data_IF_293420987876
#
_entry.id   IF_293420987876
#
_cell.length_a   1.000
_cell.length_b   1.000
_cell.length_c   1.000
_cell.angle_alpha   90.00
_cell.angle_beta   90.00
_cell.angle_gamma   90.00
#
_symmetry.space_group_name_H-M   'P 1'
#
loop_
_entity.id
_entity.type
_entity.pdbx_description
1 polymer ?
#
# COMPACT_ATOMS: atom_id res chain seq x y z
N UNK A 1 -23.07 29.58 54.99
CA UNK A 1 -23.54 30.96 54.90
C UNK A 1 -24.40 30.56 53.70
N UNK A 2 -25.12 30.31 53.52
CA UNK A 2 -26.24 30.41 52.49
C UNK A 2 -25.96 29.69 51.52
N UNK A 3 -26.90 28.91 51.07
CA UNK A 3 -27.70 28.48 50.14
C UNK A 3 -29.60 29.78 49.97
N UNK A 4 -30.22 29.52 49.25
CA UNK A 4 -30.67 28.62 48.06
C UNK A 4 -31.47 29.72 46.89
N UNK A 5 -32.05 29.27 45.71
CA UNK A 5 -33.61 29.08 45.38
C UNK A 5 -33.03 28.23 44.10
N UNK A 6 -33.93 27.29 44.12
CA UNK A 6 -35.54 26.66 43.54
C UNK A 6 -36.13 27.95 42.88
N UNK A 7 -36.63 27.48 41.45
CA UNK A 7 -37.86 27.26 41.32
C UNK A 7 -38.12 26.88 39.62
N UNK A 8 -38.93 25.65 39.53
CA UNK A 8 -40.57 25.27 39.28
C UNK A 8 -41.05 25.02 37.75
N UNK A 9 -41.25 24.06 37.45
CA UNK A 9 -42.29 23.18 36.84
C UNK A 9 -42.55 24.42 35.28
N UNK A 10 -43.12 23.35 34.44
CA UNK A 10 -44.25 22.63 34.62
C UNK A 10 -44.23 21.59 33.46
N UNK A 11 -44.93 20.88 33.12
CA UNK A 11 -45.53 19.95 32.66
C UNK A 11 -46.79 20.33 31.18
N UNK A 12 -46.27 19.55 30.07
CA UNK A 12 -47.95 19.02 29.86
C UNK A 12 -47.19 17.89 28.60
N UNK A 13 -47.52 16.90 28.29
CA UNK A 13 -47.97 16.11 27.46
C UNK A 13 -49.18 16.53 26.87
N UNK A 14 -48.97 16.13 24.97
CA UNK A 14 -49.94 15.82 24.40
C UNK A 14 -49.62 14.42 23.30
N UNK A 15 -49.87 13.42 23.01
CA UNK A 15 -49.85 12.02 22.56
C UNK A 15 -50.17 12.56 20.50
N UNK A 16 -49.78 12.21 19.76
CA UNK A 16 -50.54 11.71 18.85
C UNK A 16 -49.82 11.84 17.50
N UNK A 17 -49.56 9.83 17.18
CA UNK A 17 -50.01 9.20 15.81
C UNK A 17 -48.87 9.85 14.79
N UNK A 18 -48.63 8.19 14.46
CA UNK A 18 -47.94 7.61 13.09
C UNK A 18 -48.30 8.62 11.76
N UNK A 19 -47.18 8.72 11.40
CA UNK A 19 -47.55 8.43 9.32
C UNK A 19 -45.97 7.81 9.41
N UNK A 20 -46.19 6.96 8.49
CA UNK A 20 -44.95 6.60 7.47
C UNK A 20 -44.42 7.52 6.38
N UNK A 21 -43.85 7.82 6.57
CA UNK A 21 -42.93 9.00 5.71
C UNK A 21 -41.85 8.02 4.24
N UNK A 22 -42.34 7.63 3.86
CA UNK A 22 -41.60 6.97 2.92
C UNK A 22 -40.65 8.13 2.27
N UNK A 23 -39.44 7.90 2.40
CA UNK A 23 -38.27 8.92 2.07
C UNK A 23 -37.82 8.33 0.47
N UNK A 24 -38.35 8.43 -0.79
CA UNK A 24 -38.10 8.13 -1.77
C UNK A 24 -36.53 9.45 -1.95
N UNK A 25 -35.93 8.44 -2.61
CA UNK A 25 -34.66 9.12 -2.58
C UNK A 25 -34.41 10.38 -3.98
N UNK A 26 -34.48 11.13 -3.77
CA UNK A 26 -34.19 12.68 -5.32
C UNK A 26 -33.30 12.19 -5.83
N UNK A 27 -33.00 11.73 -7.25
CA UNK A 27 -31.96 11.78 -8.43
C UNK A 27 -32.28 13.30 -8.33
N UNK A 28 -30.90 13.98 -8.26
CA UNK A 28 -30.01 15.34 -8.64
C UNK A 28 -29.61 15.00 -9.71
N UNK A 29 -29.41 15.17 -11.22
CA UNK A 29 -28.81 15.43 -12.43
C UNK A 29 -28.17 16.62 -11.66
N UNK A 30 -26.92 16.41 -11.54
CA UNK A 30 -25.81 17.79 -11.82
C UNK A 30 -24.86 17.15 -13.16
N UNK A 31 -25.53 18.06 -13.92
CA UNK A 31 -25.07 18.42 -15.05
C UNK A 31 -23.62 19.49 -14.71
N UNK A 32 -22.40 18.60 -15.53
CA UNK A 32 -21.17 19.24 -15.03
C UNK A 32 -20.07 19.15 -15.16
N UNK A 33 -19.54 19.17 -16.92
CA UNK A 33 -18.29 19.46 -17.45
C UNK A 33 -17.67 18.06 -17.41
N UNK A 34 -16.98 17.35 -18.71
CA UNK A 34 -16.88 16.30 -19.24
C UNK A 34 -15.71 16.29 -19.40
N UNK A 35 -14.58 16.11 -18.23
CA UNK A 35 -13.63 15.73 -17.98
C UNK A 35 -13.05 14.39 -17.01
N UNK A 36 -13.76 13.32 -17.40
CA UNK A 36 -13.28 12.15 -16.65
C UNK A 36 -11.95 11.80 -17.04
N UNK A 37 -11.51 11.45 -16.02
CA UNK A 37 -9.77 10.82 -15.50
C UNK A 37 -10.29 9.27 -16.00
N UNK A 38 -10.05 8.78 -17.37
CA UNK A 38 -9.89 7.87 -17.73
C UNK A 38 -9.03 6.63 -17.33
N UNK A 39 -8.07 7.19 -16.45
CA UNK A 39 -7.03 6.34 -15.60
C UNK A 39 -8.00 5.41 -14.50
N UNK A 40 -8.68 5.89 -13.83
CA UNK A 40 -9.51 5.52 -12.53
C UNK A 40 -10.18 4.56 -12.83
N UNK A 41 -11.14 4.63 -13.88
CA UNK A 41 -12.79 3.71 -14.69
C UNK A 41 -11.82 2.26 -14.86
N UNK A 42 -10.66 2.62 -15.78
CA UNK A 42 -9.72 0.94 -16.28
C UNK A 42 -8.95 0.39 -14.60
N UNK A 43 -8.65 0.42 -13.90
CA UNK A 43 -8.28 -0.47 -12.87
C UNK A 43 -9.41 -1.00 -12.38
N UNK A 44 -10.77 -0.22 -11.61
CA UNK A 44 -12.00 -0.72 -11.29
C UNK A 44 -12.98 -1.42 -12.27
N UNK A 45 -12.81 -1.20 -13.37
CA UNK A 45 -13.46 -2.35 -14.02
C UNK A 45 -12.74 -3.55 -14.36
N UNK A 46 -11.10 -3.57 -14.52
CA UNK A 46 -10.00 -4.94 -14.24
C UNK A 46 -10.41 -5.33 -12.81
N UNK A 47 -10.17 -5.05 -12.20
CA UNK A 47 -10.69 -5.36 -10.58
C UNK A 47 -11.91 -5.90 -10.02
N UNK A 48 -12.84 -5.46 -10.67
CA UNK A 48 -14.35 -5.97 -11.11
C UNK A 48 -15.03 -7.21 -11.91
N UNK A 49 -13.85 -7.25 -12.39
CA UNK A 49 -14.07 -8.25 -13.91
C UNK A 49 -13.42 -9.52 -13.35
N UNK A 50 -12.16 -9.15 -12.28
CA UNK A 50 -11.36 -10.24 -11.96
C UNK A 50 -11.74 -11.00 -10.62
N UNK A 51 -12.21 -9.96 -9.96
CA UNK A 51 -13.51 -10.10 -8.71
C UNK A 51 -14.90 -11.21 -8.89
N UNK A 52 -15.30 -11.00 -10.13
CA UNK A 52 -16.44 -11.30 -10.24
C UNK A 52 -16.20 -12.80 -11.15
N UNK A 53 -15.09 -13.36 -11.45
CA UNK A 53 -14.79 -14.37 -12.07
C UNK A 53 -14.74 -14.15 -13.13
N UNK A 54 -14.93 -13.44 -14.06
CA UNK A 54 -15.08 -13.08 -15.61
C UNK A 54 -13.74 -13.46 -16.28
N UNK A 55 -12.53 -12.75 -15.75
CA UNK A 55 -11.39 -12.99 -15.95
C UNK A 55 -10.66 -14.06 -15.21
N UNK A 56 -9.83 -14.70 -15.62
CA UNK A 56 -8.94 -15.43 -14.75
C UNK A 56 -7.89 -15.04 -14.06
N UNK A 57 -7.50 -15.40 -12.86
CA UNK A 57 -6.50 -14.46 -12.21
C UNK A 57 -5.13 -14.83 -12.88
N UNK A 58 -4.80 -16.20 -13.13
CA UNK A 58 -3.80 -16.11 -13.39
C UNK A 58 -3.32 -15.87 -14.60
N UNK A 59 -3.92 -15.26 -15.91
CA UNK A 59 -4.08 -14.58 -16.39
C UNK A 59 -3.76 -13.01 -16.62
N UNK A 60 -3.78 -12.60 -15.23
CA UNK A 60 -3.48 -11.20 -14.63
C UNK A 60 -2.44 -10.73 -13.64
N UNK A 61 -1.57 -11.01 -13.50
CA UNK A 61 -0.86 -11.01 -12.38
C UNK A 61 -0.70 -9.56 -11.07
N UNK A 62 -2.04 -9.46 -10.72
CA UNK A 62 -2.13 -8.34 -9.77
C UNK A 62 -0.76 -7.80 -8.72
N UNK A 63 0.60 -8.42 -8.66
CA UNK A 63 1.19 -8.33 -8.23
C UNK A 63 2.89 -7.72 -9.11
N UNK A 64 2.58 -6.99 -10.27
CA UNK A 64 3.74 -6.84 -10.71
C UNK A 64 4.62 -5.85 -10.40
N UNK A 65 6.19 -6.22 -10.76
CA UNK A 65 6.85 -5.31 -10.24
C UNK A 65 7.96 -4.79 -11.09
N UNK A 66 8.41 -3.47 -11.18
CA UNK A 66 8.95 -3.01 -12.19
C UNK A 66 10.53 -2.56 -12.01
N UNK A 67 11.76 -3.30 -13.16
CA UNK A 67 12.72 -2.92 -12.81
C UNK A 67 13.21 -1.44 -13.81
N UNK A 68 13.68 -0.41 -13.44
CA UNK A 68 14.02 0.79 -14.34
C UNK A 68 15.29 1.16 -14.47
N UNK A 69 15.55 1.21 -15.77
CA UNK A 69 16.78 1.06 -16.65
C UNK A 69 16.77 2.37 -16.93
N UNK A 70 17.64 3.68 -16.40
CA UNK A 70 17.48 4.53 -17.09
C UNK A 70 18.04 4.85 -18.06
N UNK A 71 17.57 5.54 -18.96
CA UNK A 71 18.33 6.49 -20.09
C UNK A 71 19.36 7.43 -19.58
N UNK A 72 20.78 6.97 -19.50
CA UNK A 72 22.02 8.36 -18.99
C UNK A 72 21.92 9.06 -19.78
N UNK A 73 21.63 9.06 -20.90
CA UNK A 73 22.08 10.43 -22.28
C UNK A 73 20.67 11.38 -21.71
N UNK A 74 19.78 11.11 -21.27
CA UNK A 74 18.17 11.93 -21.24
C UNK A 74 17.76 12.00 -19.95
N UNK A 75 18.86 11.31 -18.86
CA UNK A 75 18.11 10.99 -17.50
C UNK A 75 17.93 13.21 -16.85
N UNK A 76 17.08 13.58 -16.71
CA UNK A 76 17.00 14.74 -15.77
C UNK A 76 16.14 14.20 -14.28
N UNK A 77 16.86 14.55 -13.10
CA UNK A 77 16.42 14.63 -11.81
C UNK A 77 14.30 14.52 -11.49
N UNK A 78 14.32 15.83 -12.69
CA UNK A 78 12.77 16.06 -12.76
C UNK A 78 12.16 15.49 -13.65
N UNK A 79 12.15 14.53 -14.72
CA UNK A 79 11.94 14.15 -15.60
C UNK A 79 12.98 12.57 -15.87
N UNK A 80 12.94 11.97 -15.59
CA UNK A 80 13.65 10.51 -15.55
C UNK A 80 13.37 9.83 -16.79
N UNK A 81 14.07 9.64 -17.73
CA UNK A 81 13.77 8.42 -19.05
C UNK A 81 14.42 7.13 -18.56
N UNK A 82 13.83 6.24 -19.33
CA UNK A 82 13.88 4.98 -19.03
C UNK A 82 14.07 4.30 -20.01
N UNK A 83 15.39 3.96 -20.66
CA UNK A 83 15.91 2.53 -21.83
C UNK A 83 14.94 1.37 -22.01
N UNK A 84 14.68 0.91 -20.72
CA UNK A 84 13.81 -0.08 -20.45
C UNK A 84 13.27 -0.26 -19.12
N UNK A 85 12.07 -1.20 -19.16
CA UNK A 85 11.23 -1.37 -17.86
C UNK A 85 10.75 -2.48 -17.60
N UNK A 86 11.99 -3.66 -17.76
CA UNK A 86 11.15 -5.15 -17.31
C UNK A 86 10.29 -5.08 -16.46
N UNK A 87 9.14 -5.71 -16.54
CA UNK A 87 8.33 -5.94 -15.53
C UNK A 87 7.94 -7.64 -15.05
N UNK A 88 8.07 -8.30 -14.02
CA UNK A 88 7.81 -9.94 -13.69
C UNK A 88 6.78 -9.13 -12.30
N UNK A 89 6.01 -10.89 -11.59
CA UNK A 89 5.39 -11.35 -10.87
C UNK A 89 6.37 -10.45 -9.58
N UNK A 90 6.00 -10.31 -8.32
CA UNK A 90 6.54 -9.72 -6.93
C UNK A 90 7.64 -10.54 -6.65
N UNK A 91 7.51 -12.43 -6.70
CA UNK A 91 8.23 -13.07 -6.20
C UNK A 91 9.42 -13.74 -7.12
N UNK A 92 9.27 -13.32 -8.59
CA UNK A 92 10.21 -13.45 -9.25
C UNK A 92 11.05 -12.34 -9.04
N UNK A 93 10.37 -10.49 -9.53
CA UNK A 93 10.99 -9.50 -8.87
C UNK A 93 12.14 -9.60 -7.63
N UNK A 94 11.65 -9.82 -6.62
CA UNK A 94 12.66 -10.19 -5.41
C UNK A 94 13.64 -11.40 -5.64
N UNK A 95 13.38 -11.77 -6.71
CA UNK A 95 14.46 -13.07 -6.76
C UNK A 95 16.15 -12.55 -7.77
N UNK A 96 14.94 -11.58 -8.90
CA UNK A 96 16.17 -11.31 -10.16
C UNK A 96 16.70 -9.54 -9.46
N UNK A 97 15.62 -9.02 -8.97
CA UNK A 97 15.66 -7.33 -9.26
C UNK A 97 16.18 -6.91 -8.00
N UNK A 98 16.56 -7.43 -7.27
CA UNK A 98 16.75 -7.22 -5.47
C UNK A 98 17.85 -6.42 -5.74
N UNK A 99 18.12 -5.13 -5.01
CA UNK A 99 19.69 -4.55 -5.12
C UNK A 99 21.01 -5.43 -5.02
N UNK A 100 21.73 -5.39 -5.29
CA UNK A 100 22.72 -6.12 -5.38
C UNK A 100 22.38 -7.47 -6.38
N UNK A 101 21.56 -7.67 -7.11
CA UNK A 101 21.41 -8.62 -8.29
C UNK A 101 21.77 -7.88 -9.26
N UNK A 102 22.13 -8.74 -10.57
CA UNK A 102 22.69 -8.11 -11.78
C UNK A 102 21.60 -8.94 -13.11
N UNK A 103 21.43 -7.95 -14.00
CA UNK A 103 20.30 -8.90 -14.93
C UNK A 103 20.64 -8.37 -15.96
N UNK A 104 20.50 -8.96 -17.13
CA UNK A 104 20.80 -9.09 -18.40
C UNK A 104 19.48 -8.46 -19.40
N UNK A 105 19.95 -7.60 -19.97
CA UNK A 105 18.58 -6.94 -20.70
C UNK A 105 19.46 -6.37 -21.97
N UNK A 106 18.88 -6.31 -23.36
CA UNK A 106 19.01 -6.62 -24.80
C UNK A 106 20.84 -6.93 -24.78
N UNK A 107 20.93 -7.81 -24.16
CA UNK A 107 22.85 -8.00 -24.47
C UNK A 107 23.43 -6.84 -22.78
N UNK A 108 23.41 -6.42 -22.67
CA UNK A 108 23.57 -5.59 -21.14
C UNK A 108 23.34 -5.96 -19.81
N UNK A 109 24.16 -6.03 -19.27
CA UNK A 109 24.34 -6.11 -17.74
C UNK A 109 24.00 -4.97 -16.83
N UNK A 110 22.83 -5.33 -15.70
CA UNK A 110 22.87 -3.86 -15.01
C UNK A 110 22.39 -4.23 -13.91
N UNK A 111 23.07 -3.45 -13.50
CA UNK A 111 23.40 -4.33 -11.75
C UNK A 111 21.95 -3.33 -10.89
N UNK A 112 21.37 -3.74 -10.22
CA UNK A 112 20.09 -3.33 -8.96
C UNK A 112 20.67 -2.68 -7.94
N UNK A 113 20.43 -1.14 -7.52
CA UNK A 113 20.81 -0.70 -6.45
C UNK A 113 19.97 0.05 -5.76
N UNK A 114 19.01 0.09 -6.09
CA UNK A 114 17.85 0.91 -5.22
C UNK A 114 16.41 0.08 -5.65
N UNK A 115 15.46 0.43 -4.45
CA UNK A 115 13.72 0.15 -4.79
C UNK A 115 13.72 2.00 -5.04
N UNK A 116 12.60 1.84 -5.83
CA UNK A 116 12.66 3.16 -7.01
C UNK A 116 10.68 2.73 -7.27
N UNK A 117 10.56 3.78 -7.58
CA UNK A 117 9.17 4.31 -8.92
C UNK A 117 9.60 5.34 -9.12
N UNK A 118 8.57 5.83 -10.44
CA UNK A 118 8.65 6.87 -10.94
C UNK A 118 7.78 8.05 -10.49
N UNK A 119 6.49 8.11 -9.59
CA UNK A 119 6.16 8.78 -9.12
C UNK A 119 6.81 8.87 -7.48
N UNK A 120 7.12 10.03 -6.89
CA UNK A 120 7.25 10.09 -5.53
C UNK A 120 5.98 9.34 -4.46
N UNK A 121 4.78 10.25 -5.01
CA UNK A 121 3.32 9.40 -4.00
C UNK A 121 3.64 7.74 -3.90
N UNK A 122 4.18 7.37 -4.79
CA UNK A 122 3.61 5.58 -4.69
C UNK A 122 5.69 5.14 -3.53
N UNK A 123 7.08 6.13 -3.98
CA UNK A 123 7.72 5.94 -2.82
C UNK A 123 7.34 5.90 -1.44
N UNK A 124 6.51 7.02 -1.30
CA UNK A 124 5.94 7.43 0.40
C UNK A 124 5.27 6.81 0.38
N UNK A 125 4.07 6.17 -0.66
CA UNK A 125 2.83 4.89 0.32
C UNK A 125 3.49 3.71 0.24
N UNK A 126 4.36 3.34 0.09
CA UNK A 126 5.35 2.19 0.58
C UNK A 126 6.02 2.29 1.31
N UNK A 127 6.77 3.45 1.60
CA UNK A 127 7.59 3.61 3.16
C UNK A 127 6.57 3.87 3.90
N UNK A 128 4.98 4.45 3.81
CA UNK A 128 3.89 4.56 4.68
C UNK A 128 3.67 3.22 5.33
N UNK A 129 3.16 2.66 4.46
CA UNK A 129 2.90 1.02 4.81
C UNK A 129 3.37 0.15 5.20
N UNK A 130 5.01 0.62 5.47
CA UNK A 130 5.96 -0.73 5.99
C UNK A 130 5.90 -0.87 7.10
N UNK A 131 6.42 -1.88 7.59
CA UNK A 131 5.77 -2.86 9.00
C UNK A 131 7.38 -3.27 9.63
N UNK A 132 7.10 -4.16 10.76
CA UNK A 132 8.03 -4.10 11.33
C UNK A 132 8.29 -5.82 11.28
N UNK A 133 9.36 -6.34 11.09
CA UNK A 133 9.49 -7.81 10.86
C UNK A 133 10.48 -8.42 12.22
N UNK A 134 10.30 -9.42 12.32
CA UNK A 134 10.82 -10.63 13.39
C UNK A 134 10.76 -11.85 12.82
N UNK A 135 11.98 -12.05 12.86
CA UNK A 135 12.27 -14.09 12.82
C UNK A 135 12.67 -14.41 14.30
N UNK A 136 12.30 -15.73 14.30
CA UNK A 136 12.56 -16.07 15.51
C UNK A 136 14.13 -16.66 15.06
N UNK A 137 15.46 -16.72 15.66
CA UNK A 137 16.41 -17.19 15.93
C UNK A 137 16.70 -18.85 15.99
N UNK A 138 15.63 -19.46 17.21
CA UNK A 138 15.92 -20.23 17.38
C UNK A 138 14.92 -21.71 16.50
N UNK A 139 13.31 -21.02 15.97
CA UNK A 139 12.65 -21.96 15.32
C UNK A 139 12.61 -21.69 14.00
N UNK A 140 12.78 -20.39 13.14
CA UNK A 140 12.68 -19.76 12.37
C UNK A 140 11.16 -18.97 12.27
N UNK A 141 10.45 -19.31 13.12
CA UNK A 141 9.10 -18.85 12.74
C UNK A 141 9.00 -16.90 13.10
N UNK A 142 8.24 -16.64 11.42
CA UNK A 142 8.08 -15.22 10.84
C UNK A 142 6.93 -14.42 11.11
N UNK A 143 7.09 -13.15 12.09
CA UNK A 143 5.94 -12.25 11.93
C UNK A 143 6.03 -11.38 11.49
N UNK A 144 5.28 -10.64 11.18
CA UNK A 144 5.07 -8.80 10.96
C UNK A 144 4.35 -7.99 11.76
N UNK A 145 4.80 -6.92 12.21
CA UNK A 145 3.74 -6.31 13.17
C UNK A 145 3.76 -4.93 12.45
N UNK A 146 2.77 -3.85 13.47
CA UNK A 146 2.69 -2.86 12.64
C UNK A 146 3.71 -1.69 13.30
N UNK A 147 4.28 -0.51 12.86
CA UNK A 147 4.82 0.35 13.45
C UNK A 147 4.36 0.90 14.82
N UNK A 148 3.48 0.58 15.01
CA UNK A 148 2.96 1.46 16.11
C UNK A 148 2.43 0.55 17.64
N UNK A 149 3.11 -0.74 17.11
CA UNK A 149 2.89 -2.31 17.83
C UNK A 149 4.53 -2.46 18.50
N UNK A 150 5.39 -1.98 17.67
CA UNK A 150 6.48 -2.46 18.22
C UNK A 150 7.58 -1.33 18.06
N UNK A 151 8.88 -1.25 17.92
CA UNK A 151 10.05 -0.63 18.08
C UNK A 151 11.42 -1.47 17.14
N UNK A 152 11.74 -0.26 16.07
CA UNK A 152 12.96 -1.25 15.51
C UNK A 152 13.55 -1.10 16.34
N UNK A 153 14.19 -2.82 16.00
CA UNK A 153 15.71 -3.18 16.64
C UNK A 153 15.22 -3.79 18.24
N UNK A 154 13.59 -3.82 18.47
CA UNK A 154 13.08 -4.52 19.30
C UNK A 154 13.46 -6.03 19.42
N UNK A 155 13.35 -6.89 20.30
CA UNK A 155 13.35 -8.51 20.67
C UNK A 155 12.23 -8.22 21.38
N UNK A 156 11.33 -9.63 20.88
CA UNK A 156 10.41 -10.34 21.50
C UNK A 156 10.30 -11.49 21.67
N UNK A 157 9.60 -12.22 22.74
CA UNK A 157 9.29 -13.36 22.87
C UNK A 157 8.65 -14.09 21.74
N UNK A 158 8.76 -15.66 21.34
CA UNK A 158 8.80 -15.96 20.21
C UNK A 158 7.39 -17.06 20.45
N UNK A 159 6.21 -16.52 20.16
CA UNK A 159 4.92 -16.95 20.19
C UNK A 159 4.52 -18.63 19.44
N UNK A 160 5.49 -19.39 18.92
CA UNK A 160 5.85 -20.58 18.31
C UNK A 160 6.52 -21.74 19.30
N UNK A 161 7.86 -21.37 19.36
CA UNK A 161 8.31 -21.76 20.51
C UNK A 161 8.59 -21.27 21.94
N UNK A 162 8.20 -20.88 22.58
CA UNK A 162 7.86 -20.10 24.01
C UNK A 162 9.37 -19.61 24.46
N UNK A 163 10.06 -19.65 23.87
CA UNK A 163 11.51 -18.83 24.21
C UNK A 163 11.58 -17.46 24.44
N UNK A 164 12.01 -16.63 25.27
CA UNK A 164 11.79 -15.64 25.68
C UNK A 164 13.21 -14.75 24.70
N UNK A 165 12.86 -13.47 24.40
CA UNK A 165 13.40 -12.70 23.56
C UNK A 165 14.40 -13.29 22.49
N UNK A 166 13.63 -14.06 21.58
CA UNK A 166 14.49 -15.01 20.77
C UNK A 166 13.79 -14.67 19.10
N UNK A 167 12.66 -13.65 19.37
CA UNK A 167 12.51 -12.91 17.84
C UNK A 167 12.96 -11.02 17.65
N UNK A 168 13.70 -11.37 16.89
CA UNK A 168 14.09 -10.55 16.37
C UNK A 168 15.75 -9.96 16.07
N UNK A 169 16.84 -9.09 16.71
CA UNK A 169 15.92 -7.55 15.85
C UNK A 169 14.55 -6.99 15.10
N UNK A 170 14.19 -6.23 15.38
CA UNK A 170 13.01 -5.91 14.53
C UNK A 170 13.62 -4.69 13.50
N UNK A 171 13.29 -5.77 12.53
CA UNK A 171 13.80 -5.15 10.83
C UNK A 171 12.23 -4.14 10.16
N UNK A 172 12.63 -3.45 9.26
CA UNK A 172 11.58 -2.79 8.48
C UNK A 172 11.50 -3.88 6.97
N UNK A 173 10.03 -3.87 6.86
CA UNK A 173 9.83 -4.76 5.45
C UNK A 173 8.97 -4.53 4.66
N UNK A 174 8.96 -4.06 4.18
CA UNK A 174 7.86 -3.57 3.48
C UNK A 174 7.55 -4.26 1.52
N UNK A 175 6.79 -3.71 1.00
CA UNK A 175 6.32 -4.05 -0.10
C UNK A 175 7.06 -3.39 -1.53
N UNK A 176 8.31 -3.59 -2.00
CA UNK A 176 8.69 -2.32 -2.90
C UNK A 176 7.66 -2.09 -4.12
N UNK A 177 7.68 -0.94 -4.57
CA UNK A 177 7.00 -0.79 -5.33
C UNK A 177 7.75 -0.58 -6.89
N UNK A 178 9.07 -0.77 -6.84
CA UNK A 178 9.70 -1.40 -8.21
C UNK A 178 11.38 -1.22 -7.78
N UNK A 179 12.21 -1.44 -8.37
CA UNK A 179 13.38 -1.66 -8.62
C UNK A 179 14.42 -0.49 -9.34
N UNK A 180 15.37 0.03 -9.18
CA UNK A 180 16.28 0.57 -10.56
C UNK A 180 17.48 0.19 -10.16
N UNK A 181 18.32 0.40 -11.37
CA UNK A 181 19.76 0.08 -11.75
C UNK A 181 20.84 1.75 -11.32
N UNK A 182 22.10 1.70 -11.10
CA UNK A 182 22.59 2.88 -10.62
C UNK A 182 22.61 4.06 -11.44
N UNK A 183 22.58 5.03 -11.42
CA UNK A 183 22.84 5.62 -12.19
C UNK A 183 24.29 6.38 -12.30
N UNK A 184 25.12 6.35 -13.58
CA UNK A 184 26.52 6.24 -13.60
C UNK A 184 26.70 7.62 -13.70
N UNK A 185 27.51 8.70 -12.73
CA UNK A 185 27.44 9.58 -12.73
C UNK A 185 28.83 10.20 -13.12
#
# INVERSE_FOLDING_TARGET
MAAPDQNNQERRDDSGSNEDEVIRPEIQEETGDGRTNLHSSSEHLLDRLLYKGVLPRYAFPTDVTTFYIFDQARYTKFNPRFEFTPSQSLPVALSQYAPGKTICVSDKFYTSSAIYAPQESERDKAWNKRRLYYECQSCGFAKTMSLTEGNINQEIDCAACNKSTSMGPAKHWLIPPGFAHAIDR
#
